data_IF_108241963064
#
_entry.id   IF_108241963064
#
_cell.length_a   1.000
_cell.length_b   1.000
_cell.length_c   1.000
_cell.angle_alpha   90.00
_cell.angle_beta   90.00
_cell.angle_gamma   90.00
#
_symmetry.space_group_name_H-M   'P 1'
#
loop_
_entity.id
_entity.type
_entity.pdbx_description
1 polymer ?
#
# COMPACT_ATOMS: atom_id res chain seq x y z
N UNK A 1 -19.40 -6.66 -11.95
CA UNK A 1 -18.38 -6.61 -12.75
C UNK A 1 -17.27 -7.40 -12.60
N UNK A 2 -16.74 -7.59 -14.14
CA UNK A 2 -15.27 -8.51 -13.89
C UNK A 2 -14.60 -8.12 -13.18
N UNK A 3 -13.88 -8.80 -12.15
CA UNK A 3 -12.88 -8.36 -10.93
C UNK A 3 -11.43 -8.16 -12.22
N UNK A 4 -10.52 -6.66 -11.89
CA UNK A 4 -9.78 -6.81 -13.12
C UNK A 4 -8.29 -7.88 -12.41
N UNK A 5 -8.68 -9.02 -11.66
CA UNK A 5 -7.96 -10.17 -11.56
C UNK A 5 -8.55 -11.40 -12.20
N UNK A 6 -9.32 -10.92 -13.48
CA UNK A 6 -9.87 -11.84 -14.26
C UNK A 6 -9.21 -11.49 -15.29
N UNK A 7 -8.80 -10.30 -15.73
CA UNK A 7 -8.43 -9.59 -17.07
C UNK A 7 -7.24 -10.07 -17.47
N UNK A 8 -6.68 -10.28 -18.76
CA UNK A 8 -5.72 -11.11 -19.12
C UNK A 8 -4.02 -9.90 -19.15
N UNK A 9 -4.65 -8.95 -19.30
CA UNK A 9 -4.09 -7.83 -19.48
C UNK A 9 -3.03 -7.14 -17.71
N UNK A 10 -3.77 -7.62 -17.02
CA UNK A 10 -3.62 -6.93 -15.73
C UNK A 10 -2.33 -7.39 -15.00
N UNK A 11 -1.92 -8.45 -14.76
CA UNK A 11 -0.37 -8.89 -14.87
C UNK A 11 0.57 -8.17 -15.07
N UNK A 12 0.49 -8.09 -16.68
CA UNK A 12 1.79 -7.38 -17.47
C UNK A 12 1.85 -5.40 -16.76
N UNK A 13 0.73 -5.07 -16.25
CA UNK A 13 0.20 -3.77 -15.45
C UNK A 13 0.70 -3.47 -14.28
N UNK A 14 0.28 -4.88 -13.36
CA UNK A 14 1.42 -5.17 -11.69
C UNK A 14 3.11 -4.96 -12.19
N UNK A 15 3.08 -6.38 -13.15
CA UNK A 15 5.05 -6.10 -13.82
C UNK A 15 5.54 -4.96 -13.59
N UNK A 16 4.77 -3.80 -14.49
CA UNK A 16 5.37 -2.56 -15.13
C UNK A 16 5.42 -1.86 -14.10
N UNK A 17 4.59 -2.14 -12.72
CA UNK A 17 4.56 -0.81 -11.75
C UNK A 17 5.42 -1.16 -10.56
N UNK A 18 5.35 -2.62 -10.59
CA UNK A 18 6.58 -3.22 -10.12
C UNK A 18 8.05 -2.52 -10.16
N UNK A 19 8.38 -2.73 -11.65
CA UNK A 19 9.54 -2.37 -12.14
C UNK A 19 10.03 -0.88 -12.08
N UNK A 20 8.74 0.08 -12.15
CA UNK A 20 8.77 1.24 -12.28
C UNK A 20 8.89 1.98 -10.51
N UNK A 21 8.66 1.39 -9.60
CA UNK A 21 8.83 1.13 -8.05
C UNK A 21 10.17 0.57 -7.91
N UNK A 22 10.87 -0.14 -8.25
CA UNK A 22 12.50 -0.20 -8.00
C UNK A 22 13.50 0.52 -8.47
N UNK A 23 12.82 1.33 -10.32
CA UNK A 23 13.97 2.66 -10.90
C UNK A 23 13.61 3.45 -9.78
N UNK A 24 12.02 4.03 -9.74
CA UNK A 24 12.44 4.68 -8.81
C UNK A 24 13.02 5.15 -7.31
N UNK A 25 13.27 3.89 -6.67
CA UNK A 25 14.14 3.93 -5.29
C UNK A 25 15.67 3.07 -5.54
N UNK A 26 15.58 3.12 -7.56
CA UNK A 26 17.12 2.70 -7.55
C UNK A 26 18.44 3.70 -6.98
N UNK A 27 19.81 3.46 -6.59
CA UNK A 27 20.61 4.28 -6.38
C UNK A 27 20.88 5.29 -7.20
N UNK A 28 20.86 5.00 -8.33
CA UNK A 28 20.89 6.05 -9.76
C UNK A 28 19.83 7.48 -9.18
N UNK A 29 18.71 7.08 -9.23
CA UNK A 29 17.51 8.34 -8.59
C UNK A 29 17.59 8.50 -7.42
N UNK A 30 17.99 8.02 -6.81
CA UNK A 30 17.94 8.63 -5.28
C UNK A 30 19.47 9.28 -4.99
N UNK A 31 20.38 9.52 -5.78
CA UNK A 31 21.42 10.52 -5.54
C UNK A 31 20.58 11.66 -6.01
N UNK A 32 19.65 11.96 -6.48
CA UNK A 32 18.98 13.09 -6.89
C UNK A 32 18.70 13.98 -5.80
N UNK A 33 18.64 13.45 -4.33
CA UNK A 33 18.38 13.67 -2.99
C UNK A 33 19.13 13.80 -2.06
N UNK A 34 19.87 14.51 -2.46
CA UNK A 34 21.45 14.83 -1.23
C UNK A 34 20.97 14.50 0.09
N UNK A 35 20.23 15.18 0.17
CA UNK A 35 19.12 15.31 1.84
C UNK A 35 18.97 14.23 2.18
N UNK A 36 18.76 12.48 1.74
CA UNK A 36 18.43 11.65 2.16
C UNK A 36 19.63 10.57 1.85
N UNK A 37 20.71 11.23 1.68
CA UNK A 37 21.89 10.10 2.04
C UNK A 37 22.43 9.79 2.86
N UNK A 38 21.83 10.22 4.28
CA UNK A 38 22.09 9.52 5.23
C UNK A 38 21.08 7.85 5.78
N UNK A 39 20.41 7.76 4.39
CA UNK A 39 19.61 6.34 5.32
C UNK A 39 20.37 5.19 4.09
N UNK A 40 20.86 4.09 5.02
CA UNK A 40 21.44 3.05 4.34
C UNK A 40 20.63 2.03 3.44
N UNK A 41 21.19 1.76 2.10
CA UNK A 41 21.09 1.46 1.25
C UNK A 41 20.22 -0.08 1.32
N UNK A 42 20.45 -0.67 2.33
CA UNK A 42 19.56 -2.14 3.25
C UNK A 42 18.59 -1.43 3.84
N UNK A 43 18.01 0.02 4.14
CA UNK A 43 16.93 0.09 4.55
C UNK A 43 15.80 0.31 3.37
N UNK A 44 16.26 1.38 2.56
CA UNK A 44 16.13 1.11 1.74
C UNK A 44 15.20 0.03 0.78
N UNK A 45 16.34 -0.72 0.24
CA UNK A 45 15.88 -2.42 -0.46
C UNK A 45 14.74 -3.10 0.58
N UNK A 46 14.72 -2.69 2.05
CA UNK A 46 13.74 -3.38 2.76
C UNK A 46 12.37 -2.91 2.82
N UNK A 47 12.47 -1.48 2.52
CA UNK A 47 11.19 -0.66 2.26
C UNK A 47 10.91 -1.07 1.17
N UNK A 48 11.25 -1.31 0.09
CA UNK A 48 10.56 -1.39 -1.19
C UNK A 48 10.41 -2.86 -1.31
N UNK A 49 10.94 -3.94 -0.70
CA UNK A 49 10.68 -5.05 -1.07
C UNK A 49 9.91 -5.50 0.16
N UNK A 50 9.41 -5.22 0.92
CA UNK A 50 8.18 -4.72 2.29
C UNK A 50 6.92 -3.84 1.16
N UNK A 51 7.17 -3.45 0.63
CA UNK A 51 6.17 -2.52 -0.07
C UNK A 51 6.00 -3.69 -1.22
N UNK A 52 6.31 -3.68 -1.81
CA UNK A 52 6.53 -5.04 -3.22
C UNK A 52 6.09 -6.28 -2.87
N UNK A 53 6.53 -7.05 -1.45
CA UNK A 53 5.81 -8.33 -0.98
C UNK A 53 4.42 -8.23 -0.24
N UNK A 54 3.98 -7.17 0.14
CA UNK A 54 3.28 -7.32 1.61
C UNK A 54 2.08 -6.49 1.23
N UNK A 55 2.12 -4.72 0.22
CA UNK A 55 1.34 -4.38 -0.03
C UNK A 55 0.86 -3.82 -1.76
N UNK A 56 2.11 -4.47 -2.35
CA UNK A 56 1.88 -4.54 -3.80
C UNK A 56 2.12 -5.80 -4.08
N UNK A 57 1.96 -6.88 -3.98
CA UNK A 57 2.68 -8.25 -4.59
C UNK A 57 1.74 -8.85 -6.00
N UNK A 58 2.49 -9.29 -6.69
CA UNK A 58 2.38 -10.40 -7.51
C UNK A 58 0.45 -10.88 -7.68
N UNK A 59 0.44 -11.33 -8.79
CA UNK A 59 -1.11 -11.54 -9.20
C UNK A 59 -1.64 -12.39 -7.94
N UNK A 60 -1.18 -13.00 -7.58
CA UNK A 60 -1.33 -14.36 -6.77
C UNK A 60 -1.25 -14.06 -5.43
N UNK A 61 -0.73 -13.00 -5.32
CA UNK A 61 -0.66 -12.07 -3.75
C UNK A 61 -1.72 -11.15 -3.76
N UNK A 62 -1.97 -10.55 -4.90
CA UNK A 62 -3.61 -9.55 -5.33
C UNK A 62 -4.61 -9.92 -5.10
N UNK A 63 -4.87 -11.62 -5.60
CA UNK A 63 -6.02 -11.96 -5.43
C UNK A 63 -6.11 -12.31 -3.62
N UNK A 64 -5.17 -12.60 -2.79
CA UNK A 64 -4.95 -13.01 -2.06
C UNK A 64 -5.77 -11.53 -0.87
N UNK A 65 -4.91 -10.63 -1.22
CA UNK A 65 -5.17 -8.95 -0.70
C UNK A 65 -6.63 -9.15 -0.81
N UNK A 66 -6.81 -9.21 -2.16
CA UNK A 66 -8.28 -8.32 -2.37
C UNK A 66 -9.46 -9.49 -1.94
N UNK A 67 -9.36 -10.18 -1.50
CA UNK A 67 -10.15 -11.31 -0.89
C UNK A 67 -10.15 -11.63 0.66
N UNK A 68 -8.72 -10.87 0.71
CA UNK A 68 -8.77 -10.48 2.28
C UNK A 68 -9.70 -9.10 2.44
N UNK A 69 -9.37 -7.95 1.82
CA UNK A 69 -10.14 -6.83 2.06
C UNK A 69 -11.40 -6.80 1.98
N UNK A 70 -11.80 -7.88 0.83
CA UNK A 70 -13.40 -7.36 0.42
C UNK A 70 -14.30 -8.16 1.70
N UNK A 71 -13.65 -9.35 2.27
CA UNK A 71 -14.15 -10.30 3.26
C UNK A 71 -14.04 -8.96 4.48
N UNK A 72 -13.16 -8.35 5.05
CA UNK A 72 -12.83 -7.54 6.31
C UNK A 72 -14.08 -5.71 5.91
N UNK A 73 -14.08 -5.67 4.92
CA UNK A 73 -14.70 -4.98 4.38
C UNK A 73 -16.30 -5.15 5.14
N UNK A 74 -16.52 -6.04 4.66
CA UNK A 74 -18.19 -7.08 4.64
C UNK A 74 -17.92 -6.98 6.01
N UNK A 75 -17.04 -7.82 7.04
CA UNK A 75 -17.40 -7.55 8.54
C UNK A 75 -17.47 -6.60 8.98
N UNK A 76 -16.72 -5.42 8.92
CA UNK A 76 -16.81 -3.64 9.47
C UNK A 76 -18.31 -3.11 9.06
N UNK A 77 -18.99 -3.70 8.20
CA UNK A 77 -20.00 -3.18 7.69
C UNK A 77 -21.17 -3.84 8.89
N UNK A 78 -20.36 -4.86 9.28
CA UNK A 78 -22.05 -5.82 10.60
C UNK A 78 -21.66 -5.31 11.67
N UNK A 79 -22.49 -4.39 12.12
CA UNK A 79 -22.63 -3.63 13.41
C UNK A 79 -22.67 -5.23 14.45
N UNK A 80 -23.75 -6.09 14.04
CA UNK A 80 -23.72 -7.48 14.85
C UNK A 80 -22.89 -7.85 15.29
N UNK A 81 -21.39 -8.20 14.69
CA UNK A 81 -20.73 -8.92 14.39
C UNK A 81 -19.66 -8.47 15.47
N UNK A 82 -19.22 -7.06 15.10
CA UNK A 82 -18.46 -6.19 15.25
C UNK A 82 -18.40 -5.92 16.88
N UNK A 83 -19.72 -5.66 17.32
CA UNK A 83 -20.57 -5.57 18.59
C UNK A 83 -19.92 -6.84 19.64
N UNK A 84 -20.67 -7.79 19.02
CA UNK A 84 -20.52 -9.21 19.73
C UNK A 84 -18.93 -9.62 19.89
N UNK A 85 -17.99 -9.39 18.63
CA UNK A 85 -16.63 -9.71 18.72
C UNK A 85 -16.05 -8.64 20.51
N UNK A 86 -16.59 -7.70 20.27
CA UNK A 86 -15.69 -6.35 21.25
C UNK A 86 -16.50 -6.48 22.43
N UNK A 87 -18.00 -6.77 22.78
CA UNK A 87 -18.58 -7.52 24.15
C UNK A 87 -17.49 -8.53 24.62
N UNK A 88 -17.19 -9.62 23.96
CA UNK A 88 -16.35 -10.43 24.22
C UNK A 88 -15.31 -10.52 24.72
N UNK A 89 -14.76 -9.41 24.19
CA UNK A 89 -12.75 -9.22 24.11
C UNK A 89 -12.84 -7.56 25.14
N UNK A 90 -14.11 -7.61 26.47
CA UNK A 90 -13.93 -6.46 27.09
C UNK A 90 -12.54 -6.29 27.68
N UNK A 91 -11.94 -6.68 28.53
CA UNK A 91 -10.58 -6.91 29.13
C UNK A 91 -9.29 -6.61 28.20
N UNK A 92 -9.63 -7.09 27.12
CA UNK A 92 -8.70 -6.65 25.48
C UNK A 92 -9.07 -5.05 25.03
N UNK A 93 -10.29 -5.03 25.24
CA UNK A 93 -10.64 -3.64 24.98
C UNK A 93 -10.52 -2.27 26.02
N UNK A 94 -10.08 -2.81 26.84
CA UNK A 94 -10.08 -2.22 28.51
C UNK A 94 -8.50 -1.83 28.64
N UNK A 95 -7.73 -2.98 28.03
CA UNK A 95 -6.68 -2.55 28.44
C UNK A 95 -5.77 -1.99 27.02
N UNK A 96 -6.14 -1.94 26.15
CA UNK A 96 -5.71 -0.91 24.98
C UNK A 96 -6.49 0.57 25.31
N UNK A 97 -7.70 1.15 25.84
CA UNK A 97 -8.27 2.68 26.46
C UNK A 97 -8.21 3.26 25.57
N UNK A 98 -7.44 4.42 25.79
CA UNK A 98 -7.58 5.62 24.84
C UNK A 98 -6.71 5.42 23.77
N UNK A 99 -6.40 4.49 23.82
CA UNK A 99 -5.60 3.86 21.79
C UNK A 99 -6.36 3.50 21.10
N UNK A 100 -7.38 2.62 21.50
CA UNK A 100 -8.73 2.02 20.87
C UNK A 100 -9.15 2.59 19.44
N UNK A 101 -9.22 3.71 19.95
CA UNK A 101 -9.84 4.89 18.82
C UNK A 101 -8.66 5.35 17.52
N UNK A 102 -7.54 5.51 18.02
CA UNK A 102 -6.61 5.37 17.44
C UNK A 102 -5.99 3.76 16.32
N UNK A 103 -5.93 3.27 16.97
CA UNK A 103 -6.10 1.64 16.71
C UNK A 103 -6.83 1.26 15.43
N UNK A 104 -8.04 1.76 15.30
CA UNK A 104 -9.14 1.55 14.56
C UNK A 104 -8.58 2.42 13.51
N UNK A 105 -8.70 3.34 13.88
CA UNK A 105 -8.33 4.95 12.88
C UNK A 105 -7.07 4.36 11.85
N UNK A 106 -6.41 4.05 12.73
CA UNK A 106 -4.77 3.08 12.48
C UNK A 106 -5.75 1.64 10.80
N UNK A 107 -6.18 1.48 11.41
CA UNK A 107 -6.67 -0.16 10.58
C UNK A 107 -7.18 0.35 9.18
N UNK A 108 -8.29 1.22 9.78
CA UNK A 108 -9.23 1.76 8.92
C UNK A 108 -8.66 2.96 7.64
N UNK A 109 -7.45 3.68 8.50
CA UNK A 109 -6.93 4.38 7.18
C UNK A 109 -5.85 2.92 6.15
N UNK A 110 -5.22 2.19 7.03
CA UNK A 110 -4.72 1.16 5.70
C UNK A 110 -5.86 0.17 4.74
N UNK A 111 -7.27 0.38 5.48
CA UNK A 111 -8.40 -0.35 4.23
C UNK A 111 -8.58 0.73 2.89
N UNK A 112 -8.52 2.14 3.93
CA UNK A 112 -9.13 3.05 3.14
C UNK A 112 -7.77 3.23 2.03
N UNK A 113 -6.81 3.09 2.45
CA UNK A 113 -5.62 3.18 1.22
C UNK A 113 -5.38 2.14 0.36
N UNK A 114 -5.76 0.85 0.89
CA UNK A 114 -6.44 -0.36 -0.23
C UNK A 114 -7.57 -0.34 -1.20
N UNK A 115 -7.95 0.79 -0.88
CA UNK A 115 -9.28 0.33 -1.49
C UNK A 115 -8.97 2.26 -2.72
N UNK A 116 -8.32 3.04 -1.86
CA UNK A 116 -8.03 4.30 -2.76
C UNK A 116 -7.10 3.37 -3.70
N UNK A 117 -5.95 2.40 -3.80
CA UNK A 117 -5.24 1.97 -4.49
C UNK A 117 -6.17 1.08 -5.48
N UNK A 118 -6.92 0.76 -5.11
CA UNK A 118 -7.24 0.01 -6.18
C UNK A 118 -8.37 0.96 -7.47
N UNK A 119 -8.94 1.88 -6.62
CA UNK A 119 -9.75 2.86 -7.60
C UNK A 119 -8.19 3.21 -8.83
N UNK A 120 -6.85 3.11 -8.59
CA UNK A 120 -5.99 4.13 -8.68
C UNK A 120 -5.34 3.15 -9.84
N UNK A 121 -5.40 1.83 -9.44
CA UNK A 121 -5.50 0.73 -10.50
C UNK A 121 -6.37 0.14 -11.54
N UNK A 122 -7.96 0.28 -11.49
CA UNK A 122 -8.70 0.47 -12.39
C UNK A 122 -8.48 1.66 -13.68
N UNK A 123 -8.07 2.74 -13.17
CA UNK A 123 -7.49 4.20 -14.12
C UNK A 123 -6.73 3.82 -14.39
N UNK A 124 -5.42 3.10 -13.83
CA UNK A 124 -4.33 2.53 -14.94
C UNK A 124 -4.96 1.86 -16.11
N UNK A 125 -5.23 1.11 -15.60
CA UNK A 125 -5.37 -0.21 -16.14
C UNK A 125 -6.43 -0.05 -17.41
N UNK A 126 -7.69 0.65 -17.60
CA UNK A 126 -7.98 1.01 -18.50
C UNK A 126 -7.18 1.94 -19.62
N UNK A 127 -6.17 2.94 -19.24
CA UNK A 127 -4.86 3.29 -20.02
C UNK A 127 -3.97 2.11 -20.65
N UNK A 128 -3.92 1.44 -19.62
CA UNK A 128 -3.16 0.14 -19.95
C UNK A 128 -3.40 -1.03 -21.26
N UNK A 129 -4.25 -0.68 -20.98
CA UNK A 129 -5.40 -1.85 -21.92
C UNK A 129 -5.16 -1.45 -23.20
N UNK A 130 -5.72 -0.01 -23.43
CA UNK A 130 -5.59 0.54 -24.82
C UNK A 130 -3.96 0.53 -25.42
N UNK A 131 -3.22 0.72 -24.66
CA UNK A 131 -1.69 0.56 -25.13
C UNK A 131 -1.20 -0.38 -25.34
N UNK A 132 -1.36 -1.83 -24.52
CA UNK A 132 -1.22 -2.83 -24.87
C UNK A 132 -2.41 -3.48 -26.27
N UNK A 133 -3.18 -3.03 -26.22
CA UNK A 133 -3.81 -3.92 -27.46
C UNK A 133 -3.47 -2.62 -29.13
N UNK A 134 -2.80 -1.82 -28.76
CA UNK A 134 -1.87 -0.71 -29.93
C UNK A 134 -0.52 -2.02 -30.15
N UNK A 135 -0.50 -2.73 -29.54
CA UNK A 135 1.33 -3.60 -28.96
C UNK A 135 2.08 -2.80 -28.42
N UNK A 136 1.91 -1.92 -27.72
CA UNK A 136 3.09 -1.08 -26.67
C UNK A 136 3.19 -2.19 -25.47
N UNK A 137 4.51 -1.66 -25.09
CA UNK A 137 5.24 -2.48 -24.00
C UNK A 137 5.34 -1.92 -22.78
N UNK A 138 4.16 -2.11 -21.91
CA UNK A 138 4.00 -1.21 -20.46
C UNK A 138 5.68 -1.30 -19.51
N UNK A 139 6.41 -2.49 -19.90
CA UNK A 139 8.17 -1.86 -19.07
C UNK A 139 8.53 -1.26 -19.36
N UNK A 140 8.60 -0.89 -20.67
CA UNK A 140 9.23 0.61 -20.92
C UNK A 140 9.12 1.79 -20.31
N UNK A 141 9.70 2.75 -19.54
CA UNK A 141 9.52 3.87 -18.50
C UNK A 141 8.43 5.25 -19.14
N UNK A 142 8.74 5.11 -20.63
CA UNK A 142 8.22 6.29 -21.45
C UNK A 142 6.38 6.00 -21.74
N UNK A 143 6.26 4.75 -22.09
CA UNK A 143 5.13 4.17 -22.27
C UNK A 143 4.19 3.83 -20.82
N UNK A 144 4.95 3.23 -19.59
CA UNK A 144 4.46 3.37 -18.07
C UNK A 144 3.82 4.85 -17.71
N UNK A 145 5.06 5.88 -18.38
CA UNK A 145 4.51 6.76 -17.24
C UNK A 145 3.23 7.90 -18.22
N UNK A 146 2.71 7.28 -18.86
CA UNK A 146 1.33 7.90 -19.63
C UNK A 146 0.47 6.71 -19.21
N UNK A 147 0.51 5.59 -18.91
CA UNK A 147 -0.64 4.94 -17.97
C UNK A 147 -0.28 5.64 -16.12
N UNK A 148 0.48 5.74 -15.73
CA UNK A 148 0.40 6.49 -14.60
C UNK A 148 -0.10 7.83 -14.60
N UNK A 149 0.16 8.89 -15.58
CA UNK A 149 -0.36 10.53 -15.95
C UNK A 149 -1.71 9.56 -15.97
N UNK A 150 -2.24 8.84 -16.58
CA UNK A 150 -3.70 8.67 -16.68
C UNK A 150 -4.69 8.53 -16.02
N UNK A 151 -3.48 9.40 -14.54
CA UNK A 151 -4.26 9.56 -12.93
C UNK A 151 -4.72 10.73 -13.13
N UNK A 152 -5.64 11.31 -12.01
CA UNK A 152 -5.60 12.45 -11.91
C UNK A 152 -4.34 13.33 -10.67
N UNK A 153 -3.89 14.07 -10.90
CA UNK A 153 -2.70 14.57 -10.21
C UNK A 153 -3.68 14.34 -8.60
N UNK A 154 -4.77 14.78 -8.49
CA UNK A 154 -5.14 14.92 -6.69
C UNK A 154 -5.51 13.21 -6.30
N UNK A 155 -5.58 12.36 -7.18
CA UNK A 155 -5.80 11.04 -6.53
C UNK A 155 -4.23 10.21 -6.73
N UNK A 156 -3.01 10.83 -7.46
CA UNK A 156 -1.77 10.61 -6.94
C UNK A 156 -1.23 11.52 -5.35
N UNK A 157 -2.08 12.56 -5.61
CA UNK A 157 -1.60 12.74 -4.45
C UNK A 157 -2.04 12.15 -3.18
N UNK A 158 -3.69 12.12 -3.07
CA UNK A 158 -4.74 11.30 -1.95
C UNK A 158 -3.64 9.91 -1.86
N UNK A 159 -3.45 9.35 -3.21
CA UNK A 159 -2.50 7.89 -2.81
C UNK A 159 -0.96 8.07 -2.56
N UNK A 160 -0.53 8.79 -2.56
CA UNK A 160 0.74 8.93 -1.68
C UNK A 160 0.52 9.30 -0.17
N UNK A 161 -0.38 10.60 -0.02
CA UNK A 161 -0.67 10.50 1.63
C UNK A 161 -1.18 9.13 1.95
N UNK A 162 -1.82 8.56 1.70
CA UNK A 162 -2.18 7.68 2.02
C UNK A 162 -1.37 6.23 2.84
N UNK A 163 -0.35 6.77 1.53
CA UNK A 163 1.24 5.19 1.77
C UNK A 163 1.91 6.08 2.94
N UNK A 164 2.26 7.43 2.91
CA UNK A 164 2.83 8.24 3.89
C UNK A 164 2.03 7.94 5.30
N UNK A 165 0.65 7.44 5.25
CA UNK A 165 0.12 7.91 6.46
C UNK A 165 0.23 6.22 7.39
N UNK A 166 0.39 5.26 6.26
CA UNK A 166 0.88 4.18 6.46
C UNK A 166 1.96 4.05 6.85
N UNK A 167 3.22 4.01 6.09
CA UNK A 167 4.34 4.32 7.22
C UNK A 167 4.16 5.02 8.62
N UNK A 168 3.70 6.14 8.54
CA UNK A 168 4.22 6.57 10.02
C UNK A 168 3.54 5.96 10.87
N UNK A 169 1.78 5.27 10.12
CA UNK A 169 1.27 4.55 11.46
C UNK A 169 2.24 3.22 12.22
N UNK A 170 2.80 2.84 11.08
CA UNK A 170 3.96 1.35 11.06
C UNK A 170 4.82 1.57 11.93
N UNK A 171 5.78 2.92 11.45
CA UNK A 171 6.87 3.50 12.12
C UNK A 171 6.63 3.75 13.97
N UNK A 172 5.42 3.60 14.46
CA UNK A 172 4.96 4.18 16.08
C UNK A 172 4.66 2.90 17.12
N UNK A 173 6.27 2.90 17.43
CA UNK A 173 6.36 2.02 18.81
C UNK A 173 5.71 1.60 19.58
N UNK A 174 5.08 2.72 20.27
CA UNK A 174 4.02 2.38 20.95
C UNK A 174 2.67 1.91 20.58
N UNK A 175 2.00 2.62 19.42
CA UNK A 175 0.33 1.76 19.00
C UNK A 175 0.89 0.78 18.46
N UNK A 176 1.67 -0.34 17.72
CA UNK A 176 2.24 -1.13 17.02
C UNK A 176 1.94 -2.69 17.51
N UNK A 177 2.68 -2.44 19.27
CA UNK A 177 2.07 -3.60 19.80
C UNK A 177 0.87 -4.37 20.59
N UNK A 178 0.08 -2.38 20.89
CA UNK A 178 -1.00 -2.70 21.07
C UNK A 178 -1.98 -3.31 19.75
N UNK A 179 -1.79 -2.79 18.61
CA UNK A 179 -2.72 -3.04 17.85
C UNK A 179 -2.59 -4.57 17.59
N UNK A 180 -1.54 -5.56 17.73
CA UNK A 180 -1.05 -6.73 17.65
C UNK A 180 -1.92 -7.38 18.76
N UNK A 181 -2.14 -6.83 19.79
CA UNK A 181 -2.40 -7.50 21.05
C UNK A 181 -3.78 -7.66 20.45
N UNK A 182 -4.40 -6.57 20.07
CA UNK A 182 -5.79 -6.65 19.52
C UNK A 182 -5.86 -8.19 18.97
N UNK A 183 -5.29 -7.40 17.74
CA UNK A 183 -5.47 -8.60 16.55
C UNK A 183 -5.86 -10.03 17.06
N UNK A 184 -4.58 -10.11 17.74
CA UNK A 184 -4.23 -11.98 18.08
C UNK A 184 -5.56 -11.99 18.99
N UNK A 185 -6.48 -10.99 19.91
CA UNK A 185 -7.18 -11.35 20.62
C UNK A 185 -8.33 -11.42 19.91
N UNK A 186 -8.65 -10.98 18.83
CA UNK A 186 -9.84 -10.82 18.05
C UNK A 186 -9.84 -12.19 17.33
N UNK A 187 -8.56 -12.11 16.73
CA UNK A 187 -8.57 -14.29 16.22
C UNK A 187 -8.69 -15.26 16.53
N UNK A 188 -8.47 -15.35 17.55
CA UNK A 188 -8.70 -16.08 19.58
C UNK A 188 -9.95 -16.02 19.86
N UNK A 189 -10.99 -15.37 19.19
CA UNK A 189 -12.41 -15.13 19.17
C UNK A 189 -12.97 -15.44 18.54
N UNK A 190 -12.78 -15.42 17.23
CA UNK A 190 -13.16 -15.55 15.67
C UNK A 190 -13.11 -16.96 15.83
N UNK A 191 -12.08 -17.49 15.91
CA UNK A 191 -11.66 -19.03 15.90
C UNK A 191 -12.66 -19.84 16.67
N UNK A 192 -12.80 -19.35 18.01
CA UNK A 192 -13.62 -20.01 18.96
C UNK A 192 -14.71 -19.91 18.65
N UNK A 193 -15.58 -19.15 17.21
CA UNK A 193 -16.71 -18.58 17.05
C UNK A 193 -17.25 -19.08 15.59
N UNK A 194 -16.60 -20.42 15.07
CA UNK A 194 -16.93 -20.56 13.72
C UNK A 194 -17.90 -20.65 12.90
N UNK A 195 -19.11 -21.07 14.16
CA UNK A 195 -20.84 -20.47 13.57
C UNK A 195 -20.78 -19.21 12.80
N UNK A 196 -19.95 -18.22 13.69
CA UNK A 196 -20.55 -16.88 13.23
C UNK A 196 -19.57 -16.27 12.33
N UNK A 197 -18.30 -16.47 12.68
CA UNK A 197 -17.10 -15.75 12.28
C UNK A 197 -16.86 -16.64 11.02
N UNK A 198 -16.67 -16.61 9.30
CA UNK A 198 -15.59 -17.28 8.17
C UNK A 198 -14.55 -17.92 8.34
N UNK A 199 -13.35 -18.54 7.59
CA UNK A 199 -12.75 -18.74 7.59
C UNK A 199 -11.64 -17.96 7.24
N UNK A 200 -12.47 -17.06 5.79
CA UNK A 200 -11.55 -16.36 5.25
C UNK A 200 -11.98 -14.71 5.78
N UNK A 201 -12.38 -14.31 6.80
CA UNK A 201 -12.64 -13.34 7.76
C UNK A 201 -11.71 -13.59 8.47
N UNK A 202 -11.12 -14.52 8.89
CA UNK A 202 -10.22 -15.17 9.90
C UNK A 202 -8.80 -14.87 9.73
N UNK A 203 -8.72 -15.26 8.16
CA UNK A 203 -7.73 -14.96 7.33
C UNK A 203 -7.65 -13.60 6.76
N UNK A 204 -8.49 -12.63 6.74
CA UNK A 204 -8.02 -11.50 6.10
C UNK A 204 -7.73 -10.70 7.74
N UNK A 205 -8.08 -11.01 8.57
CA UNK A 205 -7.59 -10.51 9.93
C UNK A 205 -6.29 -10.82 10.32
N UNK A 206 -5.79 -12.04 9.90
CA UNK A 206 -4.46 -12.90 10.32
C UNK A 206 -3.32 -11.66 8.99
N UNK A 207 -3.52 -11.78 7.86
CA UNK A 207 -3.25 -10.91 7.00
C UNK A 207 -2.88 -9.61 7.09
N UNK A 208 -3.67 -8.68 7.89
CA UNK A 208 -3.72 -7.27 8.28
C UNK A 208 -2.84 -7.09 9.18
N UNK A 209 -2.53 -8.10 10.03
CA UNK A 209 -1.62 -8.62 11.10
C UNK A 209 -0.45 -8.83 10.99
N UNK A 210 -0.35 -9.81 9.83
CA UNK A 210 0.95 -9.80 9.10
C UNK A 210 1.72 -8.59 8.45
N UNK A 211 0.90 -7.78 7.75
CA UNK A 211 1.43 -6.44 7.40
C UNK A 211 2.24 -5.48 8.34
N UNK A 212 1.00 -5.45 9.60
CA UNK A 212 1.73 -4.42 10.48
C UNK A 212 2.96 -5.49 11.89
N UNK A 213 3.18 -6.54 11.81
CA UNK A 213 4.04 -6.84 12.35
C UNK A 213 5.20 -6.98 11.36
N UNK A 214 5.18 -6.90 10.43
CA UNK A 214 6.95 -7.12 8.98
C UNK A 214 6.98 -5.59 8.95
N UNK A 215 5.73 -4.63 9.37
CA UNK A 215 5.87 -3.22 9.28
C UNK A 215 6.93 -2.45 10.96
N UNK A 216 6.53 -3.22 11.69
CA UNK A 216 6.95 -3.21 12.92
C UNK A 216 8.66 -3.23 12.36
N UNK A 217 9.00 -4.69 11.85
CA UNK A 217 10.59 -4.97 11.56
C UNK A 217 11.27 -4.37 10.89
N UNK A 218 10.74 -3.15 10.20
CA UNK A 218 11.26 -2.44 9.37
C UNK A 218 12.07 -1.18 9.94
N UNK A 219 11.56 -0.40 11.10
CA UNK A 219 11.55 0.74 11.66
C UNK A 219 12.50 0.32 13.46
N UNK A 220 12.60 -1.05 13.43
CA UNK A 220 13.15 -1.33 14.47
C UNK A 220 14.33 -1.12 14.52
N UNK A 221 15.01 -0.78 15.68
CA UNK A 221 16.24 0.14 15.76
C UNK A 221 16.87 1.34 15.72
N UNK A 222 15.44 2.33 14.85
CA UNK A 222 15.63 2.99 14.30
C UNK A 222 15.47 4.70 15.22
N UNK A 223 16.37 5.11 15.10
CA UNK A 223 15.33 6.61 16.00
C UNK A 223 14.20 7.10 15.23
N UNK A 224 13.97 8.30 16.53
CA UNK A 224 12.73 9.13 15.34
C UNK A 224 13.27 9.74 14.86
N UNK A 225 14.15 10.61 14.34
CA UNK A 225 14.82 11.36 13.19
C UNK A 225 15.35 10.63 11.98
N UNK A 226 15.41 9.35 12.11
CA UNK A 226 15.64 8.30 10.96
C UNK A 226 13.73 8.25 10.47
N UNK A 227 13.09 7.80 11.21
CA UNK A 227 12.18 7.59 10.82
C UNK A 227 11.08 8.75 10.26
N UNK A 228 11.72 9.70 10.66
CA UNK A 228 10.87 10.95 10.00
C UNK A 228 11.60 11.53 8.45
N UNK A 229 13.22 11.34 8.76
CA UNK A 229 13.99 10.97 7.37
C UNK A 229 13.42 10.18 6.59
N UNK A 230 12.89 8.92 7.09
CA UNK A 230 11.98 7.89 5.88
C UNK A 230 10.95 8.97 5.22
N UNK A 231 10.06 9.06 6.20
CA UNK A 231 8.83 9.54 5.68
C UNK A 231 9.02 10.60 4.27
N UNK A 232 9.97 11.56 5.27
CA UNK A 232 9.87 12.52 4.09
C UNK A 232 10.40 12.39 2.66
N UNK A 233 11.38 11.46 2.76
CA UNK A 233 12.00 10.37 1.69
C UNK A 233 10.91 10.07 0.71
N UNK A 234 10.01 8.94 1.30
CA UNK A 234 9.03 8.38 0.30
C UNK A 234 8.20 9.85 0.14
N UNK A 235 7.63 10.55 0.94
CA UNK A 235 7.07 11.86 0.22
C UNK A 235 7.26 12.60 -0.61
N UNK A 236 8.37 12.60 -0.93
CA UNK A 236 9.22 13.54 -1.80
C UNK A 236 9.69 12.96 -3.15
N UNK A 237 10.10 11.71 -3.18
CA UNK A 237 10.03 10.30 -3.88
C UNK A 237 9.19 10.48 -4.55
N UNK A 238 7.89 10.03 -3.95
CA UNK A 238 6.62 9.74 -4.98
C UNK A 238 6.20 11.15 -5.47
N UNK A 239 5.92 12.33 -4.87
CA UNK A 239 5.40 13.33 -5.50
C UNK A 239 6.20 13.61 -6.84
N UNK A 240 7.52 13.73 -6.84
CA UNK A 240 8.98 14.20 -7.86
C UNK A 240 8.48 13.00 -8.91
N UNK A 241 8.54 11.63 -8.50
CA UNK A 241 8.55 10.66 -9.57
C UNK A 241 6.87 10.89 -10.53
N UNK A 242 6.26 11.47 -9.90
CA UNK A 242 4.67 11.83 -10.55
C UNK A 242 4.96 12.84 -11.15
N UNK A 243 5.57 13.97 -10.98
CA UNK A 243 5.76 15.20 -11.73
C UNK A 243 6.53 14.84 -12.56
N UNK A 244 7.50 14.52 -12.54
CA UNK A 244 8.46 14.18 -13.37
C UNK A 244 7.77 13.25 -14.57
N UNK A 245 6.67 12.07 -14.38
CA UNK A 245 6.16 11.71 -15.45
C UNK A 245 5.55 12.28 -16.39
N UNK A 246 4.41 13.16 -15.32
CA UNK A 246 3.73 14.48 -16.29
C UNK A 246 4.37 15.55 -17.10
N UNK A 247 5.50 16.09 -16.70
CA UNK A 247 6.05 16.86 -17.39
C UNK A 247 6.96 15.92 -18.55
N UNK A 248 7.33 15.05 -18.96
CA UNK A 248 7.74 13.69 -19.75
C UNK A 248 6.54 13.45 -21.03
N UNK A 249 5.49 13.28 -20.07
CA UNK A 249 4.19 13.23 -21.27
C UNK A 249 4.00 14.08 -22.06
N UNK A 250 4.07 15.44 -21.12
CA UNK A 250 3.36 16.48 -21.91
C UNK A 250 4.33 17.26 -23.28
N UNK A 251 5.54 16.49 -22.85
CA UNK A 251 7.02 16.90 -23.75
C UNK A 251 6.69 16.16 -24.79
N UNK A 252 6.26 14.90 -24.77
CA UNK A 252 6.21 14.00 -25.62
C UNK A 252 5.02 14.53 -26.32
N UNK A 253 3.37 14.45 -25.77
CA UNK A 253 2.67 14.88 -26.51
C UNK A 253 2.70 16.32 -27.65
N UNK A 254 3.90 17.22 -26.83
CA UNK A 254 4.25 18.58 -27.29
C UNK A 254 4.82 18.30 -28.84
N UNK A 255 5.42 17.05 -29.22
CA UNK A 255 6.68 16.50 -30.06
C UNK A 255 7.87 16.91 -30.06
N UNK A 256 8.08 17.58 -28.52
CA UNK A 256 9.48 18.26 -28.18
C UNK A 256 10.31 16.72 -27.97
N UNK A 257 11.48 16.66 -29.10
CA UNK A 257 12.30 15.60 -28.53
C UNK A 257 13.22 15.58 -27.44
N UNK A 258 12.61 13.87 -26.81
CA UNK A 258 13.47 14.14 -25.03
C UNK A 258 15.00 13.78 -25.62
N UNK A 259 15.84 14.75 -25.31
CA UNK A 259 17.21 15.09 -25.23
C UNK A 259 17.68 14.07 -24.14
N UNK A 260 18.27 13.04 -24.31
CA UNK A 260 18.76 12.26 -23.33
C UNK A 260 20.05 12.87 -22.63
N UNK A 261 19.72 13.51 -21.16
CA UNK A 261 21.06 13.80 -20.75
C UNK A 261 20.84 12.66 -19.27
#
# INVERSE_FOLDING_TARGET
MKSLLDEQEFPTLIRAYRSALQRRYSTENLNRYPRFSGIPRERVDLLVRYFLELLYPELEGRRRLDGAFSSLAGFVHSPSKVFGLLGSLSGAVFKLGRHLRSAFQAGFAALHSYVTAHKFEELMFKRAKSLLNEGLDLERPEIFDIVLTSVSLKEADDFRRDIVLLFRTLSNPELLPRIRNLMDAVVRTMKSKPKIYSQTEIEGILLGANILSSGERLFQGMSRSEMDLILDAIETVEKDSFYDALERVQKIESGESLSEN
#
